data_IF_637273421181
#
_entry.id   IF_637273421181
#
_cell.length_a   1.000
_cell.length_b   1.000
_cell.length_c   1.000
_cell.angle_alpha   90.00
_cell.angle_beta   90.00
_cell.angle_gamma   90.00
#
_symmetry.space_group_name_H-M   'P 1'
#
loop_
_entity.id
_entity.type
_entity.pdbx_description
1 polymer ?
#
# COMPACT_ATOMS: atom_id res chain seq x y z
N UNK A 1 13.35 -55.95 -33.52
CA UNK A 1 14.05 -54.64 -34.22
C UNK A 1 13.66 -53.98 -34.99
N UNK A 2 13.06 -53.00 -34.72
CA UNK A 2 12.70 -51.91 -35.72
C UNK A 2 12.83 -50.55 -35.02
N UNK A 3 13.83 -49.75 -35.65
CA UNK A 3 14.20 -48.41 -34.97
C UNK A 3 13.50 -47.71 -35.13
N UNK A 4 12.90 -46.44 -34.07
CA UNK A 4 12.44 -45.15 -34.59
C UNK A 4 13.17 -44.11 -33.33
N UNK A 5 13.80 -43.52 -33.66
CA UNK A 5 14.47 -42.09 -34.42
C UNK A 5 13.00 -41.12 -33.98
N UNK A 6 13.96 -40.24 -32.91
CA UNK A 6 13.52 -38.65 -32.91
C UNK A 6 12.00 -38.16 -33.12
N UNK A 7 11.61 -37.99 -31.59
CA UNK A 7 10.96 -36.25 -31.36
C UNK A 7 11.33 -35.62 -30.88
N UNK A 8 12.24 -34.79 -30.55
CA UNK A 8 13.02 -33.45 -29.32
C UNK A 8 11.76 -32.44 -29.82
N UNK A 9 10.91 -32.87 -28.66
CA UNK A 9 9.40 -31.60 -28.89
C UNK A 9 10.17 -30.76 -27.99
N UNK A 10 10.87 -29.57 -28.60
CA UNK A 10 11.31 -28.70 -28.27
C UNK A 10 9.58 -28.00 -27.38
N UNK A 11 9.98 -27.96 -26.01
CA UNK A 11 8.58 -27.29 -25.11
C UNK A 11 9.58 -26.07 -24.97
N UNK A 12 9.69 -25.22 -26.07
CA UNK A 12 10.23 -23.71 -25.99
C UNK A 12 8.84 -23.07 -26.15
N UNK A 13 7.75 -22.50 -25.29
CA UNK A 13 6.91 -22.14 -24.82
C UNK A 13 5.91 -22.50 -23.67
N UNK A 14 6.50 -21.29 -22.24
CA UNK A 14 6.41 -19.81 -22.48
C UNK A 14 7.07 -19.55 -21.26
N UNK A 15 8.12 -18.90 -21.26
CA UNK A 15 8.19 -17.56 -20.02
C UNK A 15 7.26 -16.82 -20.50
N UNK A 16 5.76 -16.96 -20.09
CA UNK A 16 4.42 -15.78 -19.76
C UNK A 16 5.26 -15.27 -18.68
N UNK A 17 6.73 -13.93 -18.92
CA UNK A 17 6.26 -13.18 -17.84
C UNK A 17 4.80 -13.16 -17.45
N UNK A 18 4.46 -13.55 -16.36
CA UNK A 18 3.71 -13.10 -15.67
C UNK A 18 3.93 -11.50 -14.95
N UNK A 19 3.94 -10.88 -15.93
CA UNK A 19 3.97 -9.08 -15.61
C UNK A 19 2.92 -9.09 -14.93
N UNK A 20 2.78 -8.95 -13.46
CA UNK A 20 2.10 -8.99 -12.13
C UNK A 20 1.40 -7.84 -12.55
N UNK A 21 0.18 -8.20 -13.23
CA UNK A 21 -1.22 -7.57 -13.54
C UNK A 21 -1.81 -6.44 -12.37
N UNK A 22 -1.17 -5.65 -11.69
CA UNK A 22 -0.68 -5.40 -10.03
C UNK A 22 -2.68 -5.31 -10.21
N UNK A 23 -3.05 -5.77 -8.90
CA UNK A 23 -4.37 -5.06 -7.85
C UNK A 23 -3.87 -3.44 -7.64
N UNK A 24 -3.38 -3.11 -8.07
CA UNK A 24 -2.98 -1.92 -7.15
C UNK A 24 -3.25 -0.48 -8.35
N UNK A 25 -4.42 -0.25 -7.30
CA UNK A 25 -5.37 1.44 -8.50
C UNK A 25 -4.27 2.42 -7.68
N UNK A 26 -3.45 2.74 -7.14
CA UNK A 26 -3.27 3.64 -6.41
C UNK A 26 -0.95 3.54 -6.37
N UNK A 27 -0.39 4.58 -6.70
CA UNK A 27 0.66 4.78 -6.17
C UNK A 27 0.67 5.83 -4.59
N UNK A 28 1.72 5.66 -3.52
CA UNK A 28 1.71 6.08 -2.53
C UNK A 28 3.12 7.04 -2.48
N UNK A 29 2.71 8.48 -2.14
CA UNK A 29 3.96 9.29 -1.70
C UNK A 29 3.63 9.74 -0.08
N UNK A 30 4.86 9.17 0.31
CA UNK A 30 5.42 9.84 2.12
C UNK A 30 5.98 10.83 1.72
N UNK A 31 4.99 11.75 2.25
CA UNK A 31 6.15 13.15 3.10
C UNK A 31 6.20 12.91 4.39
N UNK A 32 7.70 12.93 4.96
CA UNK A 32 8.01 13.79 6.65
C UNK A 32 7.37 14.93 6.69
N UNK A 33 6.54 14.96 7.90
CA UNK A 33 6.32 16.41 7.93
C UNK A 33 6.27 16.89 9.57
N UNK A 34 7.14 15.99 10.25
CA UNK A 34 8.19 16.54 11.63
C UNK A 34 8.83 17.29 11.44
N UNK A 35 9.51 17.67 12.26
CA UNK A 35 11.46 18.06 11.68
C UNK A 35 12.87 16.71 11.68
N UNK A 36 12.05 15.75 12.29
CA UNK A 36 12.97 14.46 11.58
C UNK A 36 11.70 13.01 11.43
N UNK A 37 11.91 12.01 10.99
CA UNK A 37 10.86 10.90 10.97
C UNK A 37 11.97 10.08 10.45
N UNK A 38 12.17 8.84 11.54
CA UNK A 38 12.72 7.46 12.00
C UNK A 38 11.59 6.75 10.93
N UNK A 39 12.31 5.58 10.36
CA UNK A 39 12.02 4.43 9.62
C UNK A 39 11.70 4.81 8.09
N UNK A 40 12.34 5.64 7.61
CA UNK A 40 11.70 6.14 5.88
C UNK A 40 11.82 5.71 5.14
N UNK A 41 13.02 4.73 5.35
CA UNK A 41 12.81 3.55 4.09
C UNK A 41 11.91 2.06 4.35
N UNK A 42 11.42 1.71 5.48
CA UNK A 42 10.34 0.96 5.46
C UNK A 42 8.75 1.79 5.29
N UNK A 43 8.89 3.01 5.60
CA UNK A 43 7.34 3.67 5.57
C UNK A 43 7.65 3.93 4.00
N UNK A 44 8.38 3.85 3.16
CA UNK A 44 8.58 4.80 1.91
C UNK A 44 8.83 2.90 1.28
N UNK A 45 8.67 2.15 1.79
CA UNK A 45 8.77 0.71 0.81
C UNK A 45 7.18 0.85 0.81
N UNK A 46 5.77 1.02 1.81
CA UNK A 46 4.86 1.04 1.22
C UNK A 46 4.38 1.60 0.11
N UNK A 47 4.27 1.68 -1.01
CA UNK A 47 4.60 2.29 -2.19
C UNK A 47 3.23 2.01 -3.14
N UNK A 48 2.23 1.38 -3.27
CA UNK A 48 0.93 1.03 -4.00
C UNK A 48 -0.02 0.88 -2.82
N UNK A 49 -1.43 1.19 -3.36
CA UNK A 49 -2.55 0.64 -2.75
C UNK A 49 -3.71 -0.06 -3.93
N UNK A 50 -4.43 -0.46 -3.21
CA UNK A 50 -5.92 -1.03 -3.89
C UNK A 50 -7.04 -0.05 -2.60
N UNK A 51 -7.70 0.52 -3.63
CA UNK A 51 -8.82 1.10 -2.95
C UNK A 51 -9.90 1.16 -3.52
N UNK A 52 -10.78 0.03 -2.42
CA UNK A 52 -12.06 -0.82 -2.94
C UNK A 52 -13.42 -0.01 -1.74
N UNK A 53 -14.30 -0.31 -2.06
CA UNK A 53 -15.49 0.47 -1.69
C UNK A 53 -15.42 0.81 0.04
N UNK A 54 -15.18 -0.44 0.70
CA UNK A 54 -15.12 -0.86 1.95
C UNK A 54 -13.68 -0.51 2.60
N UNK A 55 -12.95 -0.22 1.82
CA UNK A 55 -11.33 -0.73 2.01
C UNK A 55 -10.01 -0.26 1.47
N UNK A 56 -8.92 0.33 2.37
CA UNK A 56 -7.98 0.72 1.63
C UNK A 56 -6.40 -0.30 1.44
N UNK A 57 -6.19 -0.92 1.21
CA UNK A 57 -5.28 -2.29 1.39
C UNK A 57 -3.81 -1.30 0.82
N UNK A 58 -2.51 -0.95 1.65
CA UNK A 58 -1.22 -0.28 1.36
C UNK A 58 -0.16 -1.77 0.81
N UNK A 59 0.75 -1.95 0.22
CA UNK A 59 1.90 -2.98 -0.55
C UNK A 59 2.35 -2.06 -0.39
N UNK A 60 3.89 -3.04 -0.36
CA UNK A 60 5.35 -3.08 -0.87
C UNK A 60 5.06 -3.31 -2.14
N UNK A 61 5.57 -2.69 -3.63
CA UNK A 61 5.81 -3.48 -4.67
C UNK A 61 7.55 -3.94 -4.34
N UNK A 62 8.08 -3.97 -3.79
CA UNK A 62 9.26 -4.86 -3.25
C UNK A 62 8.89 -5.60 -2.71
N UNK A 63 8.16 -5.95 -2.09
CA UNK A 63 7.99 -7.41 -0.83
C UNK A 63 6.49 -7.65 -1.05
N UNK A 64 5.91 -8.54 -2.02
CA UNK A 64 4.83 -9.16 -1.83
C UNK A 64 3.96 -9.56 -1.00
N UNK A 65 4.51 -9.85 0.35
CA UNK A 65 4.34 -10.11 1.29
C UNK A 65 3.88 -9.09 2.15
N UNK A 66 4.05 -7.94 2.02
CA UNK A 66 3.80 -6.61 2.92
C UNK A 66 2.29 -6.60 2.52
N UNK A 67 1.19 -6.45 3.67
CA UNK A 67 0.13 -6.01 3.02
C UNK A 67 -0.61 -5.61 4.50
N UNK A 68 -0.97 -3.90 4.63
CA UNK A 68 -1.80 -3.43 5.21
C UNK A 68 -3.57 -3.41 5.10
N UNK A 69 -4.41 -3.75 5.27
CA UNK A 69 -5.46 -3.52 5.73
C UNK A 69 -6.84 -2.39 6.52
N UNK A 70 -6.98 -1.67 5.45
CA UNK A 70 -7.54 -0.58 6.51
C UNK A 70 -9.01 -0.53 6.11
N UNK A 71 -9.85 -0.60 6.88
CA UNK A 71 -11.49 -0.19 7.09
C UNK A 71 -11.64 0.49 6.62
N UNK A 72 -12.69 0.91 5.83
CA UNK A 72 -13.41 2.32 5.53
C UNK A 72 -14.67 2.19 6.26
N UNK A 73 -14.75 3.25 7.02
CA UNK A 73 -16.08 3.98 7.78
C UNK A 73 -16.59 5.31 7.49
N UNK A 74 -17.15 5.30 6.71
CA UNK A 74 -18.22 6.85 6.49
C UNK A 74 -18.86 6.75 7.83
N UNK A 75 -18.61 7.93 8.47
CA UNK A 75 -19.02 8.75 9.71
C UNK A 75 -19.86 10.10 9.45
N UNK A 76 -20.78 10.46 10.11
CA UNK A 76 -21.35 11.86 10.41
C UNK A 76 -20.56 12.44 11.27
N UNK A 77 -18.78 12.01 11.68
CA UNK A 77 -18.24 12.92 12.79
C UNK A 77 -17.04 13.48 11.71
N UNK A 78 -17.05 12.52 10.30
CA UNK A 78 -15.77 13.16 9.14
C UNK A 78 -16.34 14.38 8.85
N UNK A 79 -15.14 15.82 8.50
CA UNK A 79 -14.93 16.45 7.65
C UNK A 79 -15.86 16.05 5.76
N UNK A 80 -16.40 17.09 5.96
CA UNK A 80 -16.79 17.24 4.23
C UNK A 80 -15.95 17.00 3.25
N UNK A 81 -15.98 15.49 1.98
CA UNK A 81 -15.12 14.43 1.40
C UNK A 81 -13.95 13.94 2.09
N UNK A 82 -14.14 13.60 3.39
CA UNK A 82 -13.43 12.99 4.23
C UNK A 82 -14.16 11.08 4.90
N UNK A 83 -12.95 10.33 5.56
CA UNK A 83 -13.43 9.31 5.92
C UNK A 83 -12.54 8.39 6.81
N UNK A 84 -13.52 7.60 7.81
CA UNK A 84 -12.75 7.26 8.79
C UNK A 84 -11.77 5.95 8.32
N UNK A 85 -10.15 5.94 8.10
CA UNK A 85 -9.91 4.70 8.13
C UNK A 85 -9.29 4.47 9.92
N UNK A 86 -9.93 3.05 9.96
CA UNK A 86 -9.27 2.19 10.87
C UNK A 86 -8.28 0.58 10.65
N UNK A 87 -7.51 0.32 11.57
CA UNK A 87 -6.59 -1.07 11.86
C UNK A 87 -5.59 -0.69 11.29
N UNK A 88 -4.92 0.26 10.62
CA UNK A 88 -3.77 0.29 10.14
C UNK A 88 -2.66 0.08 11.63
N UNK A 89 -2.13 -1.25 11.00
CA UNK A 89 -0.76 -1.46 11.69
C UNK A 89 0.34 -1.54 11.24
N UNK A 90 1.58 -0.60 11.77
CA UNK A 90 2.54 -0.69 11.22
C UNK A 90 3.81 -0.90 12.47
N UNK A 91 5.18 -1.69 12.51
CA UNK A 91 6.11 -1.87 13.11
C UNK A 91 5.71 -2.69 14.14
N UNK A 92 4.35 -3.04 14.64
CA UNK A 92 3.74 -3.96 15.37
C UNK A 92 3.03 -3.07 16.51
N UNK A 93 2.01 -1.42 15.83
CA UNK A 93 2.01 -1.06 16.42
C UNK A 93 0.53 -1.03 16.04
N UNK A 94 -0.60 -0.66 16.53
CA UNK A 94 -2.16 -0.07 15.77
C UNK A 94 -2.03 1.40 16.21
N UNK A 95 -2.40 2.01 14.69
CA UNK A 95 -2.04 3.39 14.74
C UNK A 95 -3.59 4.09 15.19
N UNK A 96 -4.03 4.85 15.51
CA UNK A 96 -5.29 6.07 15.57
C UNK A 96 -5.93 5.64 14.52
N UNK A 97 -6.81 6.05 14.66
CA UNK A 97 -8.41 6.61 12.89
C UNK A 97 -7.38 7.67 12.62
N UNK A 98 -7.26 7.08 11.02
CA UNK A 98 -6.87 8.20 10.50
C UNK A 98 -8.34 8.76 9.56
N UNK A 99 -8.03 9.68 9.26
CA UNK A 99 -8.88 11.10 8.19
C UNK A 99 -8.54 10.39 7.00
N UNK A 100 -8.66 9.83 5.90
CA UNK A 100 -8.78 10.21 4.33
C UNK A 100 -9.65 10.87 4.04
N UNK A 101 -9.08 11.86 3.25
CA UNK A 101 -10.09 13.32 2.05
C UNK A 101 -9.88 13.13 0.46
N UNK A 102 -10.71 13.25 0.49
CA UNK A 102 -10.33 13.48 -1.62
C UNK A 102 -10.03 14.70 -1.93
N UNK A 103 -9.05 14.96 -2.24
CA UNK A 103 -8.46 16.19 -2.85
C UNK A 103 -8.77 16.09 -4.69
N UNK A 104 -9.21 15.38 -5.09
CA UNK A 104 -9.74 15.52 -6.28
C UNK A 104 -9.94 14.08 -6.83
N UNK A 105 -10.64 14.02 -8.34
CA UNK A 105 -10.49 13.06 -8.87
C UNK A 105 -9.72 11.62 -8.51
N UNK A 106 -10.50 11.04 -7.88
CA UNK A 106 -9.15 9.96 -6.93
C UNK A 106 -8.22 10.15 -6.32
N UNK A 107 -8.10 11.02 -5.88
CA UNK A 107 -6.85 11.57 -5.34
C UNK A 107 -7.39 11.80 -3.59
N UNK A 108 -6.49 11.11 -3.05
CA UNK A 108 -6.51 10.97 -1.57
C UNK A 108 -5.29 11.66 -0.65
N UNK A 109 -5.38 12.16 0.47
CA UNK A 109 -4.42 12.76 1.64
C UNK A 109 -4.83 12.22 2.68
N UNK A 110 -4.05 12.06 3.26
CA UNK A 110 -4.02 11.59 5.10
C UNK A 110 -2.73 11.76 5.53
N UNK A 111 -3.08 12.02 6.91
CA UNK A 111 -1.89 12.00 7.97
C UNK A 111 -1.58 11.28 8.90
N UNK A 112 -0.83 10.49 9.47
CA UNK A 112 -0.50 9.01 9.99
C UNK A 112 0.35 9.84 11.44
N UNK A 113 0.52 9.54 12.46
CA UNK A 113 1.38 9.10 13.11
C UNK A 113 1.78 8.01 13.87
N UNK A 114 3.56 7.78 13.42
CA UNK A 114 3.57 6.32 13.32
C UNK A 114 5.14 6.73 14.64
N UNK A 115 5.30 5.72 15.19
CA UNK A 115 6.08 5.88 15.88
C UNK A 115 6.90 5.76 16.08
N UNK A 116 8.51 5.94 16.25
CA UNK A 116 9.55 5.81 16.62
C UNK A 116 10.46 4.66 16.68
N UNK A 117 11.99 4.67 16.31
CA UNK A 117 12.01 2.98 17.30
C UNK A 117 12.31 3.55 18.75
N UNK A 118 12.24 4.75 18.90
CA UNK A 118 12.00 4.42 20.75
C UNK A 118 10.17 4.77 20.43
N UNK A 119 9.48 4.09 20.63
CA UNK A 119 7.92 4.10 20.80
C UNK A 119 7.00 5.03 21.58
N UNK A 120 7.78 5.34 22.79
CA UNK A 120 7.54 6.76 23.36
C UNK A 120 7.63 8.47 22.47
N UNK A 121 8.02 8.13 21.38
CA UNK A 121 7.89 9.18 20.10
C UNK A 121 7.28 8.66 19.05
N UNK A 122 6.94 9.46 18.50
CA UNK A 122 6.38 9.20 17.06
C UNK A 122 6.65 10.63 15.96
N UNK A 123 6.40 10.41 14.85
CA UNK A 123 6.91 11.54 13.75
C UNK A 123 5.69 11.04 12.58
N UNK A 124 5.46 12.95 12.66
CA UNK A 124 3.86 12.63 11.48
C UNK A 124 3.98 12.76 10.69
N UNK A 125 3.20 12.12 9.46
CA UNK A 125 3.36 11.99 8.27
C UNK A 125 2.07 11.90 7.18
N UNK A 126 2.81 13.00 6.14
CA UNK A 126 1.23 12.80 5.58
C UNK A 126 1.55 11.93 4.27
N UNK A 127 0.49 10.92 3.27
CA UNK A 127 0.39 10.82 2.87
C UNK A 127 -0.60 11.01 1.72
N UNK A 128 0.23 10.92 0.24
CA UNK A 128 -0.75 10.76 -0.81
C UNK A 128 -0.68 9.42 -1.44
N UNK A 129 -2.29 9.35 -2.16
CA UNK A 129 -2.55 8.26 -3.18
C UNK A 129 -3.00 9.13 -4.28
N UNK A 130 -2.54 8.51 -5.26
CA UNK A 130 -2.52 9.10 -7.09
C UNK A 130 -2.81 7.81 -7.69
N UNK A 131 -4.08 8.05 -8.34
CA UNK A 131 -4.51 7.11 -9.49
C UNK A 131 -3.19 6.49 -9.95
N UNK A 132 -3.15 5.58 -10.38
CA UNK A 132 -1.95 4.65 -11.58
C UNK A 132 -2.22 4.78 -12.90
#
# INVERSE_FOLDING_TARGET
>A
MKTLVLLLSFLACSVVSCGEQGIYSHTLAWVCISATCERTEPVRGLDRAWDADEQINLYSSSDPTELHVLNRISSEGAPENCELLYGLMLFGHALEPLTICTVGAERYDFEVSIPNVNPETSSSWRVELRPL
#
